data_IF_743124720007
#
_entry.id   IF_743124720007
#
_cell.length_a   1.000
_cell.length_b   1.000
_cell.length_c   1.000
_cell.angle_alpha   90.00
_cell.angle_beta   90.00
_cell.angle_gamma   90.00
#
_symmetry.space_group_name_H-M   'P 1'
#
loop_
_entity.id
_entity.type
_entity.pdbx_description
1 polymer ?
#
# COMPACT_ATOMS: atom_id res chain seq x y z
N UNK A 1 -4.07 -29.81 -3.41
CA UNK A 1 -5.18 -28.60 -4.07
C UNK A 1 -4.20 -27.42 -3.50
N UNK A 2 -3.28 -27.10 -4.60
CA UNK A 2 -2.25 -26.02 -4.37
C UNK A 2 -2.84 -24.51 -3.66
N UNK A 3 -1.93 -24.85 -2.32
CA UNK A 3 -2.11 -23.18 -1.86
C UNK A 3 -1.50 -22.51 -2.62
N UNK A 4 -2.20 -21.64 -3.09
CA UNK A 4 -1.99 -20.66 -3.75
C UNK A 4 -1.45 -19.48 -2.51
N UNK A 5 -0.39 -19.25 -2.35
CA UNK A 5 0.31 -17.87 -1.21
C UNK A 5 -0.13 -16.74 -1.67
N UNK A 6 -1.18 -16.26 -1.36
CA UNK A 6 -2.24 -14.92 -2.19
C UNK A 6 -1.59 -14.19 -1.06
N UNK A 7 -1.10 -12.78 -1.68
CA UNK A 7 -0.54 -11.88 -0.87
C UNK A 7 -1.78 -10.99 -0.32
N UNK A 8 -1.56 -11.15 0.86
CA UNK A 8 -2.72 -10.24 1.41
C UNK A 8 -1.97 -8.78 1.27
N UNK A 9 -2.76 -7.71 1.01
CA UNK A 9 -2.11 -6.32 1.39
C UNK A 9 -3.84 -5.28 1.66
N UNK A 10 -2.68 -5.23 3.07
CA UNK A 10 -3.10 -4.17 3.63
C UNK A 10 -3.07 -2.95 3.77
N UNK A 11 -3.89 -2.01 2.89
CA UNK A 11 -3.81 -0.63 2.66
C UNK A 11 -4.52 0.45 3.68
N UNK A 12 -5.02 -0.22 4.21
CA UNK A 12 -5.34 0.77 5.74
C UNK A 12 -4.12 1.34 6.29
N UNK A 13 -3.23 0.17 6.31
CA UNK A 13 -2.15 0.81 7.19
C UNK A 13 -0.52 1.28 6.55
N UNK A 14 -1.20 1.73 4.81
CA UNK A 14 -0.38 2.04 4.41
C UNK A 14 0.30 3.71 4.44
N UNK A 15 1.74 3.63 4.74
CA UNK A 15 2.05 5.25 4.92
C UNK A 15 2.42 6.25 3.89
N UNK A 16 2.05 5.87 2.89
CA UNK A 16 1.94 6.61 1.49
C UNK A 16 3.40 6.96 0.71
N UNK A 17 4.51 5.74 1.81
CA UNK A 17 5.67 6.20 1.30
C UNK A 17 6.09 5.90 -0.29
N UNK A 18 5.69 4.94 -1.09
CA UNK A 18 5.84 4.22 -2.19
C UNK A 18 6.70 3.65 -1.98
N UNK A 19 7.42 3.22 -1.47
CA UNK A 19 8.74 2.00 -1.40
C UNK A 19 7.70 0.37 -2.23
N UNK A 20 7.18 0.36 -2.15
CA UNK A 20 6.54 -0.98 -2.56
C UNK A 20 5.89 -0.97 -4.49
N UNK A 21 5.84 0.78 -5.18
CA UNK A 21 5.97 0.86 -6.23
C UNK A 21 7.25 0.67 -6.40
N UNK A 22 8.06 1.08 -5.93
CA UNK A 22 9.62 1.61 -6.14
C UNK A 22 10.13 -0.57 -6.46
N UNK A 23 9.95 -1.10 -5.31
CA UNK A 23 10.11 -2.14 -5.08
C UNK A 23 9.44 -3.19 -5.98
N UNK A 24 8.17 -3.38 -6.71
CA UNK A 24 7.57 -4.07 -7.29
C UNK A 24 7.02 -3.80 -8.68
N UNK A 25 7.80 -4.17 -9.98
CA UNK A 25 6.89 -3.47 -11.08
C UNK A 25 5.51 -3.26 -11.08
N UNK A 26 5.00 -4.82 -10.31
CA UNK A 26 3.25 -5.67 -11.00
C UNK A 26 2.40 -4.89 -9.49
N UNK A 27 2.92 -3.91 -8.83
CA UNK A 27 2.02 -3.25 -8.02
C UNK A 27 1.31 -1.80 -8.51
N UNK A 28 -0.25 -2.39 -8.62
CA UNK A 28 -0.72 -0.75 -8.99
C UNK A 28 -1.22 -0.08 -7.73
N UNK A 29 -0.11 1.17 -7.23
CA UNK A 29 0.15 2.09 -6.25
C UNK A 29 -0.75 3.49 -7.02
N UNK A 30 -1.50 3.69 -6.30
CA UNK A 30 -2.12 4.88 -6.03
C UNK A 30 -2.36 6.23 -4.68
N UNK A 31 -2.33 7.10 -5.04
CA UNK A 31 -2.69 7.65 -3.77
C UNK A 31 -3.84 7.55 -3.48
N UNK A 32 -4.57 7.86 -1.95
CA UNK A 32 -5.65 7.78 -1.39
C UNK A 32 -6.68 8.92 -2.54
N UNK A 33 -7.60 9.31 -2.06
CA UNK A 33 -8.77 10.70 -2.15
C UNK A 33 -8.23 11.35 -0.92
N UNK A 34 -8.28 12.79 -1.48
CA UNK A 34 -8.65 13.57 -0.22
C UNK A 34 -8.75 13.65 1.00
N UNK A 35 -8.24 13.89 2.06
CA UNK A 35 -9.17 13.67 3.30
C UNK A 35 -8.91 12.15 3.98
N UNK A 36 -8.36 11.16 3.01
CA UNK A 36 -8.28 9.84 3.49
C UNK A 36 -6.39 9.74 3.51
N UNK A 37 -6.28 8.42 4.02
CA UNK A 37 -5.07 7.83 3.74
C UNK A 37 -4.26 8.33 5.57
N UNK A 38 -2.33 8.43 5.48
CA UNK A 38 -1.91 8.60 6.26
C UNK A 38 -1.88 10.35 6.77
N UNK A 39 -2.45 10.44 8.55
CA UNK A 39 -2.52 11.48 8.67
C UNK A 39 -1.03 11.89 9.66
N UNK A 40 -0.15 12.26 9.58
CA UNK A 40 0.74 12.64 10.27
C UNK A 40 0.24 13.96 12.07
N UNK A 41 0.53 13.55 13.13
CA UNK A 41 0.45 14.78 13.65
C UNK A 41 1.57 15.64 14.39
N UNK A 42 2.99 14.55 14.32
CA UNK A 42 4.23 15.17 14.15
C UNK A 42 5.33 15.40 13.67
N UNK A 43 5.44 14.64 12.54
CA UNK A 43 6.31 14.15 11.04
C UNK A 43 6.69 12.92 11.37
#
# INVERSE_FOLDING_TARGET
MDEKENIAISFEACLECGTCRIACEFIDWKNPRGGFGVCYRYG
#
